data_IF_891422647094
#
_entry.id   IF_891422647094
#
_cell.length_a   1.000
_cell.length_b   1.000
_cell.length_c   1.000
_cell.angle_alpha   90.00
_cell.angle_beta   90.00
_cell.angle_gamma   90.00
#
_symmetry.space_group_name_H-M   'P 1'
#
loop_
_entity.id
_entity.type
_entity.pdbx_description
1 polymer ?
#
# COMPACT_ATOMS: atom_id res chain seq x y z
N UNK A 1 13.16 -12.63 -31.43
CA UNK A 1 12.11 -11.94 -31.56
C UNK A 1 12.03 -10.62 -32.76
N UNK A 2 11.15 -10.71 -33.12
CA UNK A 2 11.03 -9.00 -34.17
C UNK A 2 11.86 -7.97 -33.68
N UNK A 3 12.16 -6.87 -33.89
CA UNK A 3 12.99 -5.72 -33.71
C UNK A 3 11.62 -4.84 -32.95
N UNK A 4 11.78 -4.60 -31.71
CA UNK A 4 10.27 -3.63 -31.43
C UNK A 4 10.57 -2.24 -31.87
N UNK A 5 9.58 -1.33 -32.38
CA UNK A 5 9.57 -0.15 -32.59
C UNK A 5 10.97 1.16 -32.27
N UNK A 6 11.50 1.01 -33.45
CA UNK A 6 12.38 2.15 -32.79
C UNK A 6 12.75 3.34 -32.65
N UNK A 7 12.71 3.86 -32.15
CA UNK A 7 13.46 5.51 -31.63
C UNK A 7 14.61 5.91 -31.39
N UNK A 8 14.86 6.68 -32.06
CA UNK A 8 16.36 7.07 -32.01
C UNK A 8 16.33 7.94 -30.41
N UNK A 9 18.15 8.10 -30.02
CA UNK A 9 18.02 8.82 -28.39
C UNK A 9 17.62 10.14 -28.51
N UNK A 10 17.78 10.85 -29.51
CA UNK A 10 17.51 12.47 -30.02
C UNK A 10 15.77 12.35 -30.26
N UNK A 11 15.32 11.71 -30.51
CA UNK A 11 13.83 11.28 -30.03
C UNK A 11 13.03 11.35 -29.06
N UNK A 12 13.57 10.38 -28.38
CA UNK A 12 13.56 10.03 -26.39
C UNK A 12 14.30 11.31 -25.83
N UNK A 13 15.01 12.36 -26.07
CA UNK A 13 15.44 13.16 -25.38
C UNK A 13 14.56 14.70 -25.87
N UNK A 14 13.54 14.34 -26.82
CA UNK A 14 12.87 15.65 -26.99
C UNK A 14 11.37 15.03 -26.56
N UNK A 15 10.99 14.51 -26.52
CA UNK A 15 10.17 13.30 -25.60
C UNK A 15 10.21 13.61 -24.04
N UNK A 16 11.15 13.20 -23.39
CA UNK A 16 11.57 13.24 -22.44
C UNK A 16 11.21 14.60 -21.78
N UNK A 17 11.62 16.34 -22.24
CA UNK A 17 11.78 17.18 -22.33
C UNK A 17 10.76 17.97 -22.70
N UNK A 18 9.26 16.99 -22.70
CA UNK A 18 7.97 17.68 -23.22
C UNK A 18 6.89 17.30 -21.85
N UNK A 19 7.18 18.40 -21.05
CA UNK A 19 6.53 18.32 -19.62
C UNK A 19 4.99 18.18 -19.46
N UNK A 20 4.64 18.64 -20.77
CA UNK A 20 2.83 17.96 -21.43
C UNK A 20 2.78 16.71 -21.70
N UNK A 21 3.82 16.15 -22.37
CA UNK A 21 3.73 14.80 -22.84
C UNK A 21 3.88 13.85 -21.55
N UNK A 22 4.94 14.07 -21.28
CA UNK A 22 5.85 13.24 -20.34
C UNK A 22 5.18 13.63 -18.48
N UNK A 23 4.71 12.75 -17.78
CA UNK A 23 4.35 12.82 -16.46
C UNK A 23 5.82 12.20 -15.36
N UNK A 24 5.75 13.07 -14.57
CA UNK A 24 7.24 13.53 -13.39
C UNK A 24 7.25 11.61 -12.79
N UNK A 25 5.70 10.73 -12.73
CA UNK A 25 5.51 9.85 -12.23
C UNK A 25 6.36 8.97 -13.34
N UNK A 26 5.98 9.03 -14.62
CA UNK A 26 6.22 8.13 -15.80
C UNK A 26 7.36 7.82 -15.84
N UNK A 27 8.58 8.92 -15.45
CA UNK A 27 9.77 8.87 -15.30
C UNK A 27 10.14 7.99 -14.46
N UNK A 28 9.58 8.50 -13.21
CA UNK A 28 10.10 7.44 -12.29
C UNK A 28 10.02 5.64 -12.46
N UNK A 29 9.33 5.51 -13.35
CA UNK A 29 9.33 3.90 -13.67
C UNK A 29 11.00 3.16 -14.15
N UNK A 30 10.90 4.54 -15.40
CA UNK A 30 12.51 4.30 -15.84
C UNK A 30 13.65 4.55 -15.02
N UNK A 31 13.29 5.71 -13.82
CA UNK A 31 14.29 5.82 -12.80
C UNK A 31 14.57 4.38 -12.00
N UNK A 32 13.90 4.04 -11.41
CA UNK A 32 13.71 2.81 -10.70
C UNK A 32 14.30 1.89 -11.00
N UNK A 33 13.60 1.39 -12.77
CA UNK A 33 14.34 0.03 -13.24
C UNK A 33 15.61 0.39 -14.20
N UNK A 34 16.25 1.68 -14.14
CA UNK A 34 17.41 1.87 -14.19
C UNK A 34 18.07 1.98 -12.89
N UNK A 35 18.03 1.80 -11.57
CA UNK A 35 18.58 2.15 -10.73
C UNK A 35 19.40 0.57 -10.12
N UNK A 36 17.98 -0.41 -10.54
CA UNK A 36 17.99 -1.72 -10.42
C UNK A 36 19.52 -2.20 -10.64
N UNK A 37 20.02 -3.29 -9.36
CA UNK A 37 21.47 -4.17 -10.08
C UNK A 37 21.39 -4.99 -10.94
N UNK A 38 20.56 -5.78 -11.47
CA UNK A 38 19.77 -6.43 -12.77
C UNK A 38 19.40 -6.05 -13.85
N UNK A 39 19.10 -4.45 -13.40
CA UNK A 39 18.88 -3.56 -14.59
C UNK A 39 17.61 -4.38 -15.23
N UNK A 40 16.46 -5.17 -14.38
CA UNK A 40 15.80 -6.18 -14.94
C UNK A 40 14.32 -5.65 -13.90
N UNK A 41 13.38 -5.53 -14.44
CA UNK A 41 12.04 -5.77 -13.44
C UNK A 41 10.39 -6.11 -14.02
N UNK A 42 9.56 -6.95 -13.31
CA UNK A 42 8.46 -6.80 -13.59
C UNK A 42 7.60 -5.49 -13.65
N UNK A 43 6.17 -5.31 -13.93
CA UNK A 43 5.72 -4.00 -13.64
C UNK A 43 5.08 -4.52 -11.86
N UNK A 44 5.23 -5.61 -11.24
CA UNK A 44 4.71 -5.80 -9.86
C UNK A 44 5.58 -5.25 -9.06
N UNK A 45 7.07 -5.89 -9.07
CA UNK A 45 8.07 -5.03 -8.52
C UNK A 45 8.33 -3.62 -8.65
N UNK A 46 8.36 -3.09 -9.80
CA UNK A 46 8.35 -1.74 -10.40
C UNK A 46 7.10 -0.77 -9.15
N UNK A 47 5.57 -1.57 -9.17
CA UNK A 47 4.99 -0.87 -8.48
C UNK A 47 5.30 -0.86 -6.76
N UNK A 48 5.57 -1.81 -6.40
CA UNK A 48 6.15 -2.10 -5.04
C UNK A 48 7.32 -1.12 -4.58
N UNK A 49 7.95 -0.82 -5.62
CA UNK A 49 9.61 -0.25 -5.42
C UNK A 49 9.09 1.31 -5.29
N UNK A 50 8.11 1.75 -6.36
CA UNK A 50 7.13 2.73 -6.61
C UNK A 50 6.25 3.66 -5.34
N UNK A 51 6.31 1.78 -4.23
CA UNK A 51 4.83 2.53 -3.41
C UNK A 51 3.29 3.01 -4.44
N UNK A 52 3.09 2.38 -5.40
CA UNK A 52 1.76 1.95 -6.31
C UNK A 52 0.60 0.81 -5.29
N UNK A 53 0.09 0.86 -6.35
CA UNK A 53 -0.97 -0.04 -5.50
C UNK A 53 -1.03 -1.62 -6.29
N UNK A 54 -0.54 -1.74 -6.99
CA UNK A 54 -0.32 -2.74 -7.72
C UNK A 54 0.23 -2.61 -9.58
N UNK A 55 0.85 -3.90 -10.41
CA UNK A 55 1.53 -3.87 -11.69
C UNK A 55 0.31 -2.81 -12.74
N UNK A 56 -1.00 -2.91 -12.27
CA UNK A 56 -1.63 -2.15 -13.46
C UNK A 56 -1.39 -0.26 -13.46
N UNK A 57 -0.98 0.36 -12.29
CA UNK A 57 -0.49 1.48 -12.15
C UNK A 57 0.73 1.47 -12.86
N UNK A 58 1.77 0.60 -12.93
CA UNK A 58 2.64 0.56 -13.70
C UNK A 58 2.32 0.85 -15.43
N UNK A 59 1.89 -0.15 -15.46
CA UNK A 59 1.20 -0.71 -16.75
C UNK A 59 0.42 0.41 -17.74
N UNK A 60 -0.77 0.93 -16.75
CA UNK A 60 -1.30 1.91 -16.97
C UNK A 60 -0.71 3.06 -17.38
N UNK A 61 0.21 3.48 -16.66
CA UNK A 61 1.02 4.70 -17.10
C UNK A 61 1.95 4.39 -18.56
N UNK A 62 2.45 3.45 -18.47
CA UNK A 62 3.12 2.67 -19.63
C UNK A 62 2.30 2.62 -21.06
N UNK A 63 1.22 2.60 -20.78
CA UNK A 63 0.08 2.57 -21.70
C UNK A 63 0.05 3.95 -22.39
N UNK A 64 -0.40 4.58 -21.60
CA UNK A 64 -1.38 6.54 -21.38
C UNK A 64 -0.07 6.85 -22.01
N UNK A 65 1.33 6.69 -21.55
CA UNK A 65 2.68 7.80 -22.12
C UNK A 65 2.82 6.91 -23.50
N UNK A 66 3.00 6.02 -23.94
CA UNK A 66 2.88 5.36 -25.24
C UNK A 66 1.59 5.63 -26.26
N UNK A 67 0.59 6.08 -25.91
CA UNK A 67 -0.55 6.33 -26.37
C UNK A 67 -0.11 8.00 -26.90
N UNK A 68 0.45 8.66 -26.37
CA UNK A 68 0.78 10.35 -26.55
C UNK A 68 1.72 10.19 -27.71
N UNK A 69 2.59 9.40 -26.80
CA UNK A 69 3.67 9.34 -27.88
C UNK A 69 3.35 9.05 -29.40
N UNK A 70 2.71 8.07 -29.65
CA UNK A 70 1.88 7.59 -30.95
C UNK A 70 0.87 8.62 -31.75
N UNK A 71 0.45 9.38 -30.53
CA UNK A 71 -0.49 10.55 -31.41
C UNK A 71 -0.03 11.87 -32.14
N UNK A 72 1.63 11.71 -31.42
CA UNK A 72 2.21 13.26 -32.04
C UNK A 72 3.76 13.24 -32.79
N UNK A 73 4.07 11.63 -32.23
CA UNK A 73 5.13 10.74 -33.26
C UNK A 73 4.93 9.98 -34.33
N UNK A 74 5.24 9.81 -35.80
CA UNK A 74 5.10 8.98 -36.72
C UNK A 74 6.29 7.96 -36.24
N UNK A 75 5.59 6.92 -35.39
CA UNK A 75 6.46 5.94 -34.94
C UNK A 75 5.42 4.38 -35.62
N UNK A 76 6.55 3.83 -36.37
CA UNK A 76 5.69 2.58 -36.67
C UNK A 76 5.81 1.19 -35.56
N UNK A 77 4.18 0.89 -35.06
CA UNK A 77 3.99 0.26 -33.71
C UNK A 77 3.92 -0.99 -33.80
N UNK A 78 5.00 -1.72 -32.98
CA UNK A 78 4.53 -3.43 -33.29
C UNK A 78 2.83 -3.77 -33.15
N UNK A 79 2.32 -4.80 -33.48
CA UNK A 79 1.17 -5.61 -32.99
C UNK A 79 1.58 -6.68 -32.16
N UNK A 80 0.74 -7.34 -31.36
CA UNK A 80 0.43 -8.70 -31.30
C UNK A 80 -0.46 -9.50 -32.26
N UNK A 81 -0.42 -10.83 -32.05
CA UNK A 81 -0.89 -11.78 -33.09
C UNK A 81 -2.76 -11.36 -33.20
N UNK A 82 -3.21 -10.71 -32.01
CA UNK A 82 -4.72 -10.21 -32.09
C UNK A 82 -4.73 -9.10 -33.10
N UNK A 83 -3.58 -8.60 -33.34
CA UNK A 83 -3.91 -6.85 -34.03
C UNK A 83 -3.26 -5.76 -32.70
N UNK A 84 -3.39 -6.16 -31.56
CA UNK A 84 -3.46 -5.25 -30.49
C UNK A 84 -1.88 -4.35 -30.55
N UNK A 85 -2.09 -3.36 -30.68
CA UNK A 85 -0.69 -2.35 -30.27
C UNK A 85 -0.21 -2.75 -28.92
N UNK A 86 1.23 -3.22 -28.93
CA UNK A 86 2.07 -3.62 -27.95
C UNK A 86 2.27 -1.77 -27.58
N UNK A 87 2.66 -1.61 -26.59
CA UNK A 87 3.34 -0.01 -25.95
C UNK A 87 4.09 -0.10 -25.27
N UNK A 88 3.97 -1.16 -24.31
CA UNK A 88 5.59 -0.93 -23.42
C UNK A 88 6.90 -1.36 -24.32
N UNK A 89 6.60 -1.87 -25.14
CA UNK A 89 7.73 -2.25 -26.63
C UNK A 89 8.02 -0.83 -26.97
N UNK A 90 7.50 0.38 -27.29
CA UNK A 90 8.32 1.37 -27.23
C UNK A 90 9.37 1.91 -26.02
N UNK A 91 9.54 1.33 -25.15
CA UNK A 91 10.25 1.62 -23.93
C UNK A 91 10.98 0.41 -23.56
N UNK A 92 10.49 -0.80 -23.76
CA UNK A 92 11.46 -1.67 -23.12
C UNK A 92 11.53 -2.75 -24.21
N UNK A 93 12.82 -3.89 -23.70
CA UNK A 93 12.82 -5.34 -23.86
C UNK A 93 12.30 -5.61 -22.91
N UNK A 94 12.44 -7.48 -23.01
CA UNK A 94 12.22 -8.14 -21.92
C UNK A 94 12.14 -9.71 -21.79
N UNK A 95 11.90 -10.37 -21.44
CA UNK A 95 12.08 -11.91 -21.15
C UNK A 95 11.15 -12.80 -20.04
N UNK A 96 10.40 -13.13 -20.29
CA UNK A 96 9.63 -14.19 -19.37
C UNK A 96 10.16 -14.95 -18.66
N UNK A 97 10.02 -14.64 -17.17
CA UNK A 97 10.29 -15.64 -15.84
C UNK A 97 9.51 -16.00 -15.55
N UNK A 98 9.13 -17.26 -15.39
CA UNK A 98 7.74 -17.94 -14.85
C UNK A 98 6.45 -17.01 -15.63
N UNK A 99 5.80 -16.75 -14.58
CA UNK A 99 4.49 -15.96 -15.39
C UNK A 99 4.74 -14.58 -14.91
N UNK A 100 5.91 -14.23 -14.78
CA UNK A 100 6.35 -12.48 -14.79
C UNK A 100 7.02 -12.48 -16.18
N UNK A 101 6.77 -11.22 -16.55
CA UNK A 101 7.49 -10.26 -17.80
C UNK A 101 8.24 -8.95 -17.12
N UNK A 102 10.14 -9.98 -17.24
CA UNK A 102 10.73 -8.77 -16.80
C UNK A 102 11.05 -7.66 -17.81
N UNK A 103 10.74 -6.64 -17.52
CA UNK A 103 11.12 -5.28 -18.78
C UNK A 103 12.44 -5.22 -18.40
N UNK A 104 13.51 -4.53 -19.33
CA UNK A 104 14.89 -4.04 -18.98
C UNK A 104 14.53 -2.59 -20.08
N UNK A 105 14.67 -1.52 -19.77
CA UNK A 105 15.50 -0.36 -20.56
C UNK A 105 15.90 -0.88 -22.27
N UNK A 106 15.87 0.08 -22.84
CA UNK A 106 16.12 0.50 -24.53
C UNK A 106 17.37 0.92 -24.07
N UNK A 107 18.61 1.06 -24.80
CA UNK A 107 19.57 1.53 -24.75
C UNK A 107 19.51 3.09 -25.04
N UNK A 108 18.57 3.44 -26.05
CA UNK A 108 18.16 4.66 -26.53
C UNK A 108 17.71 5.37 -25.45
N UNK A 109 16.95 4.97 -24.93
CA UNK A 109 15.92 5.46 -24.01
C UNK A 109 16.85 5.89 -22.68
N UNK A 110 17.57 4.76 -21.93
CA UNK A 110 18.45 4.97 -21.11
C UNK A 110 19.82 6.04 -21.59
N UNK A 111 20.36 6.05 -22.67
CA UNK A 111 21.28 7.20 -22.95
C UNK A 111 20.40 8.52 -22.67
N UNK A 112 18.94 8.77 -23.88
CA UNK A 112 18.34 10.16 -23.60
C UNK A 112 18.06 10.41 -21.91
N UNK A 113 18.01 9.57 -21.30
CA UNK A 113 17.45 10.02 -19.60
C UNK A 113 18.40 10.44 -18.90
N UNK A 114 20.32 9.75 -19.58
CA UNK A 114 21.41 10.09 -19.16
C UNK A 114 21.43 11.88 -19.66
N UNK A 115 21.27 11.82 -21.04
CA UNK A 115 21.58 13.21 -21.50
C UNK A 115 20.54 14.18 -21.26
N UNK A 116 19.31 13.98 -20.63
CA UNK A 116 18.18 15.12 -20.13
C UNK A 116 18.55 15.07 -18.50
N UNK A 117 19.48 14.86 -17.88
CA UNK A 117 19.90 14.58 -16.49
C UNK A 117 19.08 13.71 -15.51
N UNK A 118 18.35 13.28 -15.67
CA UNK A 118 17.05 12.19 -15.79
C UNK A 118 17.23 11.03 -14.67
N UNK A 119 19.27 11.11 -15.18
CA UNK A 119 19.46 9.81 -14.26
C UNK A 119 20.20 10.12 -12.85
N UNK A 120 20.53 11.70 -12.84
CA UNK A 120 21.51 12.52 -12.29
C UNK A 120 20.65 12.66 -10.48
N UNK A 121 21.26 12.58 -8.97
CA UNK A 121 20.50 12.60 -8.50
C UNK A 121 18.75 11.96 -8.11
N UNK A 122 18.90 10.91 -8.54
CA UNK A 122 17.76 10.13 -8.38
C UNK A 122 17.53 9.88 -6.92
N UNK A 123 16.97 10.61 -6.55
CA UNK A 123 16.12 10.25 -5.07
C UNK A 123 14.82 8.99 -5.61
N UNK A 124 15.46 7.95 -5.87
CA UNK A 124 14.28 6.99 -6.01
C UNK A 124 13.77 6.90 -4.52
N UNK A 125 12.26 6.73 -5.20
CA UNK A 125 11.39 5.98 -3.37
C UNK A 125 12.20 5.15 -3.07
N UNK A 126 13.51 4.47 -3.56
CA UNK A 126 14.24 3.68 -2.78
C UNK A 126 15.36 4.21 -2.26
N UNK A 127 15.70 4.03 -0.94
CA UNK A 127 15.49 2.96 0.22
C UNK A 127 14.77 4.06 1.45
N UNK A 128 13.29 4.31 1.05
CA UNK A 128 13.09 4.07 2.76
C UNK A 128 13.39 3.17 4.04
N UNK A 129 14.53 4.21 4.76
CA UNK A 129 15.01 2.87 5.73
C UNK A 129 14.41 2.13 6.23
N UNK A 130 14.82 0.56 5.49
CA UNK A 130 14.38 -0.72 5.77
C UNK A 130 14.45 -0.81 7.25
N UNK A 131 13.60 -1.80 8.21
CA UNK A 131 13.77 -2.50 9.40
C UNK A 131 13.29 -3.52 9.67
N UNK A 132 14.12 -4.25 10.64
CA UNK A 132 13.44 -6.04 10.58
C UNK A 132 12.84 -6.04 12.01
N UNK A 133 12.04 -6.66 12.06
CA UNK A 133 10.90 -7.28 12.99
C UNK A 133 11.20 -8.30 13.39
N UNK A 134 10.63 -9.00 14.53
CA UNK A 134 11.21 -10.55 15.01
C UNK A 134 9.80 -10.56 16.05
N UNK A 135 9.39 -12.06 15.04
CA UNK A 135 8.24 -12.88 15.99
C UNK A 135 9.05 -14.23 16.48
N UNK A 136 9.05 -14.59 17.71
CA UNK A 136 9.33 -15.86 18.26
C UNK A 136 7.90 -16.37 19.40
N UNK A 137 7.47 -17.54 18.35
CA UNK A 137 6.57 -18.81 18.71
C UNK A 137 6.95 -19.09 20.24
N UNK A 138 7.75 -19.12 20.50
CA UNK A 138 8.01 -19.80 22.02
C UNK A 138 8.05 -18.33 23.16
N UNK A 139 7.94 -17.48 22.44
CA UNK A 139 7.98 -16.19 23.69
C UNK A 139 6.36 -15.51 23.65
N UNK A 140 5.86 -15.38 22.55
CA UNK A 140 4.63 -14.87 22.50
C UNK A 140 3.94 -15.57 21.23
N UNK A 141 2.67 -16.17 21.48
CA UNK A 141 1.42 -16.81 20.41
C UNK A 141 0.89 -15.70 19.84
N UNK A 142 1.14 -15.96 18.56
CA UNK A 142 -0.14 -15.30 17.31
C UNK A 142 -1.25 -16.17 17.34
N UNK A 143 -2.32 -15.59 17.71
CA UNK A 143 -3.43 -16.79 18.18
C UNK A 143 -4.34 -16.60 16.87
N UNK A 144 -4.20 -15.37 16.40
CA UNK A 144 -5.16 -15.05 15.25
C UNK A 144 -4.22 -15.00 13.62
N UNK A 145 -2.83 -15.37 13.46
CA UNK A 145 -2.07 -15.51 12.72
C UNK A 145 -3.04 -15.63 11.21
N UNK A 146 -3.45 -17.03 11.53
CA UNK A 146 -4.51 -17.61 10.05
C UNK A 146 -5.33 -16.31 9.37
N UNK A 147 -6.04 -15.94 10.95
CA UNK A 147 -7.21 -15.27 10.43
C UNK A 147 -6.74 -13.93 9.60
N UNK A 148 -5.80 -13.92 10.20
CA UNK A 148 -4.87 -12.12 9.46
C UNK A 148 -4.04 -12.58 8.17
N UNK A 149 -4.06 -13.77 7.90
CA UNK A 149 -3.32 -14.27 6.56
C UNK A 149 -4.30 -14.08 5.84
N UNK A 150 -5.89 -14.46 5.95
CA UNK A 150 -6.74 -14.46 5.15
C UNK A 150 -7.74 -13.05 5.26
N UNK A 151 -7.49 -12.20 6.06
CA UNK A 151 -7.99 -11.12 6.24
C UNK A 151 -7.02 -9.88 4.83
N UNK A 152 -5.68 -10.38 4.69
CA UNK A 152 -4.62 -10.04 3.87
C UNK A 152 -5.16 -10.33 2.41
N UNK A 153 -5.49 -11.54 2.52
CA UNK A 153 -5.59 -11.90 1.58
C UNK A 153 -7.10 -10.82 0.89
N UNK A 154 -7.95 -11.18 1.40
CA UNK A 154 -9.14 -10.32 0.90
C UNK A 154 -9.08 -8.91 0.55
N UNK A 155 -8.24 -8.35 1.39
CA UNK A 155 -8.21 -6.71 1.61
C UNK A 155 -6.88 -6.49 0.93
N UNK A 156 -5.70 -7.04 1.17
CA UNK A 156 -4.52 -6.77 0.47
C UNK A 156 -3.27 -5.96 1.44
N UNK A 157 -4.19 -5.90 2.92
CA UNK A 157 -3.38 -4.90 3.57
C UNK A 157 -4.29 -6.09 5.07
N UNK A 158 -3.03 -5.91 6.18
CA UNK A 158 -3.32 -6.05 7.31
C UNK A 158 -1.81 -5.25 8.82
N UNK A 159 -2.92 -5.04 9.56
CA UNK A 159 -2.12 -3.88 9.96
C UNK A 159 -1.98 -4.57 11.58
N UNK A 160 -0.69 -4.47 12.36
CA UNK A 160 -0.15 -5.12 13.12
C UNK A 160 0.78 -4.15 14.26
N UNK A 161 0.69 -3.80 15.54
CA UNK A 161 0.99 -2.93 16.59
C UNK A 161 2.61 -3.43 17.27
N UNK A 162 3.89 -3.26 16.55
CA UNK A 162 5.11 -4.28 16.90
C UNK A 162 6.05 -3.29 18.01
N UNK A 163 7.00 -3.52 18.60
CA UNK A 163 7.76 -3.17 19.18
C UNK A 163 8.94 -2.52 18.50
N UNK A 164 9.46 -1.81 19.30
CA UNK A 164 10.41 -0.83 17.85
C UNK A 164 11.87 -0.47 18.72
N UNK A 165 12.80 -0.52 19.07
CA UNK A 165 14.22 0.25 19.14
C UNK A 165 14.65 1.65 18.26
N UNK A 166 14.18 1.22 17.26
CA UNK A 166 14.56 2.79 16.29
C UNK A 166 14.13 3.89 16.82
N UNK A 167 12.74 3.24 17.60
CA UNK A 167 11.70 4.52 17.52
C UNK A 167 12.25 6.24 17.03
N UNK A 168 13.56 6.16 17.39
CA UNK A 168 13.98 8.00 16.95
C UNK A 168 13.90 7.91 15.71
N UNK A 169 14.46 7.11 15.05
CA UNK A 169 14.66 6.99 13.19
C UNK A 169 13.34 6.72 12.21
N UNK A 170 13.05 5.60 12.56
CA UNK A 170 11.23 5.17 12.05
C UNK A 170 11.05 5.92 12.18
N UNK A 171 10.40 6.26 11.03
CA UNK A 171 8.73 6.83 10.40
C UNK A 171 8.18 6.32 9.60
N UNK A 172 6.62 7.16 9.48
CA UNK A 172 5.26 6.75 8.49
C UNK A 172 6.19 6.57 7.22
N UNK A 173 6.07 4.96 6.59
CA UNK A 173 5.90 4.43 5.43
C UNK A 173 7.56 3.70 5.23
N UNK A 174 8.14 3.38 6.34
CA UNK A 174 9.58 3.35 6.07
C UNK A 174 9.16 1.60 5.99
N UNK A 175 10.28 0.72 5.08
CA UNK A 175 10.15 -0.38 4.68
C UNK A 175 10.50 -1.65 6.42
N UNK A 176 9.37 -2.36 6.09
CA UNK A 176 9.32 -3.85 7.20
C UNK A 176 9.84 -4.73 6.94
N UNK A 177 10.48 -5.44 7.04
CA UNK A 177 10.81 -7.19 7.30
C UNK A 177 10.19 -7.76 8.49
N UNK A 178 9.61 -8.94 8.76
CA UNK A 178 9.02 -9.58 9.60
C UNK A 178 10.00 -10.94 9.45
N UNK A 179 10.97 -11.28 10.54
CA UNK A 179 11.50 -12.35 10.49
C UNK A 179 10.80 -13.28 11.75
N UNK A 180 10.81 -15.06 11.55
CA UNK A 180 10.74 -15.49 12.43
C UNK A 180 11.64 -16.44 12.92
N UNK A 181 11.56 -16.53 14.40
CA UNK A 181 12.67 -16.91 15.37
C UNK A 181 12.18 -18.24 15.98
N UNK A 182 12.91 -18.74 16.76
CA UNK A 182 12.74 -19.72 17.98
C UNK A 182 12.04 -21.16 18.18
N UNK A 183 11.69 -21.01 16.60
CA UNK A 183 11.20 -22.60 16.13
C UNK A 183 11.34 -22.55 14.75
N UNK A 184 11.66 -23.80 14.10
CA UNK A 184 11.99 -23.87 13.17
C UNK A 184 10.66 -24.44 12.20
N UNK A 185 10.44 -23.61 10.60
CA UNK A 185 11.09 -23.06 10.07
C UNK A 185 11.91 -21.71 10.66
N UNK A 186 13.18 -21.06 10.76
CA UNK A 186 13.30 -19.58 10.72
C UNK A 186 13.56 -18.80 9.38
N UNK A 187 13.17 -17.49 9.53
CA UNK A 187 13.35 -16.76 7.68
C UNK A 187 12.67 -15.75 7.56
N UNK A 188 12.61 -15.26 6.82
CA UNK A 188 11.50 -13.58 6.70
C UNK A 188 9.75 -14.45 6.16
N UNK A 189 9.23 -13.85 6.72
CA UNK A 189 7.75 -14.09 6.86
C UNK A 189 7.03 -13.32 6.82
N UNK A 190 6.95 -12.12 6.26
CA UNK A 190 6.05 -11.21 6.40
C UNK A 190 7.09 -9.64 5.31
N UNK A 191 6.88 -8.76 4.62
CA UNK A 191 7.07 -7.55 4.29
C UNK A 191 5.93 -6.48 4.59
N UNK A 192 6.07 -5.52 4.69
CA UNK A 192 5.61 -3.91 4.84
C UNK A 192 6.03 -2.44 5.11
N UNK A 193 5.41 -2.03 4.96
CA UNK A 193 5.90 -0.58 5.61
C UNK A 193 5.15 0.35 7.24
N UNK A 194 5.94 1.49 7.73
CA UNK A 194 5.26 1.36 8.64
C UNK A 194 4.18 2.20 8.52
N UNK A 195 3.24 3.18 9.32
CA UNK A 195 1.97 3.84 9.16
C UNK A 195 1.46 4.62 10.23
N UNK A 196 2.57 4.36 11.38
CA UNK A 196 2.06 5.63 12.26
C UNK A 196 3.62 6.46 12.54
N UNK A 197 3.43 7.15 13.61
CA UNK A 197 4.61 7.77 14.52
C UNK A 197 4.62 6.62 15.36
N UNK A 198 5.83 6.80 15.61
CA UNK A 198 6.11 6.10 16.99
C UNK A 198 5.68 6.18 18.33
N UNK A 199 5.19 5.60 18.76
CA UNK A 199 4.49 5.61 19.96
C UNK A 199 4.81 4.64 21.28
N UNK A 200 3.87 5.23 22.52
CA UNK A 200 4.88 4.51 23.83
C UNK A 200 3.19 3.68 23.83
N UNK A 201 3.49 2.45 24.53
CA UNK A 201 2.74 1.60 25.18
C UNK A 201 3.18 0.57 26.07
N UNK A 202 2.23 -0.43 26.67
CA UNK A 202 2.76 -1.13 27.76
C UNK A 202 3.23 -2.53 27.00
N UNK A 203 4.18 -3.19 27.47
CA UNK A 203 5.12 -4.19 26.99
C UNK A 203 3.83 -5.51 27.36
N UNK A 204 3.97 -6.31 25.98
CA UNK A 204 2.81 -7.53 25.92
C UNK A 204 3.08 -8.40 27.10
N UNK A 205 4.34 -8.53 27.97
CA UNK A 205 4.14 -9.17 28.83
C UNK A 205 4.03 -8.94 30.46
N UNK A 206 2.98 -7.91 30.56
CA UNK A 206 2.44 -7.28 31.61
C UNK A 206 3.30 -6.50 32.55
N UNK A 207 4.43 -6.25 31.73
CA UNK A 207 5.49 -5.41 32.83
C UNK A 207 5.25 -4.05 32.92
N UNK A 208 5.12 -3.38 33.84
CA UNK A 208 4.65 -1.84 33.90
C UNK A 208 5.81 -0.48 33.71
N UNK A 209 6.09 -1.46 32.16
CA UNK A 209 7.13 -0.46 31.10
C UNK A 209 6.76 -0.27 30.11
N UNK A 210 6.76 0.94 29.67
CA UNK A 210 6.66 1.81 28.83
C UNK A 210 7.23 1.49 27.45
N UNK A 211 7.08 0.66 26.35
CA UNK A 211 8.16 0.60 25.14
C UNK A 211 7.58 1.15 23.97
N UNK A 212 8.55 1.59 22.92
CA UNK A 212 8.63 1.81 21.69
C UNK A 212 7.39 1.22 20.58
N UNK A 213 6.34 1.66 20.35
CA UNK A 213 6.18 0.85 19.33
C UNK A 213 5.75 1.30 18.18
N UNK A 214 5.32 0.58 16.91
CA UNK A 214 4.75 1.32 15.59
C UNK A 214 3.76 0.63 15.26
N UNK A 215 2.61 0.94 14.35
CA UNK A 215 1.86 0.33 13.73
C UNK A 215 2.54 -0.23 11.98
N UNK A 216 2.58 -1.16 11.46
CA UNK A 216 3.16 -2.20 10.59
C UNK A 216 1.62 -2.31 9.64
N UNK A 217 1.71 -1.99 8.62
CA UNK A 217 0.69 -2.64 7.12
C UNK A 217 1.24 -3.62 6.23
N UNK A 218 1.43 -4.58 6.78
CA UNK A 218 1.98 -6.04 5.59
C UNK A 218 1.04 -5.60 4.72
N UNK A 219 2.14 -5.75 3.58
CA UNK A 219 1.86 -6.08 2.49
C UNK A 219 2.20 -7.63 2.07
N UNK A 220 2.47 -8.67 2.39
CA UNK A 220 2.87 -9.72 2.69
C UNK A 220 3.23 -10.22 3.97
N UNK A 221 1.78 -10.80 4.29
CA UNK A 221 1.81 -11.83 5.17
C UNK A 221 1.71 -13.59 5.41
N UNK A 222 2.69 -14.45 5.48
CA UNK A 222 2.28 -15.86 5.00
C UNK A 222 2.66 -16.66 7.01
N UNK A 223 2.10 -17.73 6.29
CA UNK A 223 1.92 -18.69 7.78
C UNK A 223 2.87 -19.40 8.10
N UNK A 224 3.78 -19.81 8.67
CA UNK A 224 5.26 -20.79 8.51
C UNK A 224 4.75 -22.12 8.61
N UNK A 225 3.29 -21.90 9.50
CA UNK A 225 2.55 -23.53 9.90
C UNK A 225 2.08 -24.24 8.97
N UNK A 226 2.08 -23.47 7.10
CA UNK A 226 0.81 -23.66 6.35
C UNK A 226 1.79 -23.54 4.98
N UNK A 227 2.73 -22.15 5.02
CA UNK A 227 3.60 -21.97 4.16
C UNK A 227 4.84 -21.66 3.83
N UNK A 228 5.44 -22.35 2.72
CA UNK A 228 7.18 -21.59 2.98
C UNK A 228 7.38 -20.16 3.02
N UNK A 229 8.47 -20.32 3.96
CA UNK A 229 8.94 -19.11 3.94
C UNK A 229 10.67 -18.57 3.74
N UNK A 230 10.94 -17.63 3.44
CA UNK A 230 12.54 -17.12 2.97
C UNK A 230 13.23 -17.66 4.44
N UNK A 231 14.29 -18.83 4.63
CA UNK A 231 14.66 -19.16 5.34
C UNK A 231 15.83 -18.40 5.82
N UNK A 232 16.30 -18.61 7.07
CA UNK A 232 17.82 -18.02 7.15
C UNK A 232 19.21 -18.75 6.22
N UNK A 233 19.06 -19.48 5.67
CA UNK A 233 19.82 -20.16 4.47
C UNK A 233 20.43 -19.54 3.54
N UNK A 234 19.05 -18.75 3.42
CA UNK A 234 19.31 -18.11 1.98
C UNK A 234 19.87 -16.24 2.40
N UNK A 235 19.86 -16.27 3.70
CA UNK A 235 20.06 -14.70 3.92
C UNK A 235 21.78 -14.93 4.59
N UNK A 236 22.69 -15.62 3.99
CA UNK A 236 24.13 -15.50 4.11
C UNK A 236 24.61 -15.50 2.94
N UNK A 237 24.20 -15.16 2.31
CA UNK A 237 24.86 -14.97 0.88
C UNK A 237 25.22 -12.85 0.49
N UNK A 238 26.04 -12.67 -0.32
CA UNK A 238 26.25 -11.37 -0.64
C UNK A 238 26.57 -10.25 0.39
N UNK A 239 25.30 -9.31 0.03
CA UNK A 239 25.08 -7.85 0.88
C UNK A 239 24.17 -8.78 2.35
N UNK A 240 23.51 -9.76 2.33
CA UNK A 240 22.79 -10.19 2.90
C UNK A 240 23.57 -10.74 4.54
N UNK A 241 24.74 -11.29 4.18
CA UNK A 241 25.63 -11.78 5.29
C UNK A 241 25.94 -11.07 6.08
N UNK A 242 26.35 -9.47 5.80
CA UNK A 242 26.89 -8.57 6.61
C UNK A 242 25.50 -8.04 7.70
N UNK A 243 24.19 -8.64 7.25
CA UNK A 243 23.21 -8.00 8.36
C UNK A 243 23.04 -9.08 9.10
N UNK A 244 22.43 -8.34 10.50
CA UNK A 244 22.13 -9.47 11.63
C UNK A 244 20.46 -10.09 11.69
N UNK A 245 20.39 -11.01 10.98
CA UNK A 245 18.53 -11.47 10.82
C UNK A 245 18.12 -12.10 12.09
N UNK A 246 19.20 -12.24 13.08
CA UNK A 246 18.52 -12.91 14.43
C UNK A 246 18.42 -11.56 15.67
N UNK A 247 18.14 -10.66 15.57
CA UNK A 247 18.05 -9.79 16.18
C UNK A 247 17.55 -9.73 18.27
N UNK A 248 17.93 -9.15 19.35
CA UNK A 248 17.74 -10.12 20.13
C UNK A 248 16.36 -8.99 20.34
N UNK A 249 15.70 -7.56 19.66
CA UNK A 249 14.78 -6.68 19.55
C UNK A 249 14.69 -6.80 18.29
N UNK A 250 12.91 -5.91 18.60
CA UNK A 250 12.58 -5.89 16.70
C UNK A 250 12.43 -4.00 17.01
N UNK A 251 12.24 -4.16 15.38
CA UNK A 251 12.35 -2.45 14.78
C UNK A 251 14.13 -2.20 14.69
N UNK A 252 15.02 -3.16 14.19
CA UNK A 252 16.29 -2.96 14.19
C UNK A 252 16.86 -2.66 13.09
N UNK A 253 17.82 -1.19 12.31
CA UNK A 253 17.71 -1.14 11.04
C UNK A 253 18.43 -2.50 10.16
N UNK A 254 17.38 -2.16 9.02
CA UNK A 254 18.20 -2.97 7.88
C UNK A 254 19.52 -2.30 7.06
N UNK A 255 20.28 -2.63 6.76
CA UNK A 255 21.80 -1.99 5.99
C UNK A 255 20.98 -1.70 4.47
N UNK A 256 21.37 -0.45 4.08
CA UNK A 256 20.56 -0.39 2.72
C UNK A 256 21.01 -0.94 1.86
N UNK A 257 22.45 -1.67 1.44
CA UNK A 257 22.87 -2.92 0.68
C UNK A 257 21.66 -4.35 1.02
N UNK A 258 21.99 -4.56 2.19
CA UNK A 258 21.14 -5.78 2.41
C UNK A 258 19.38 -5.50 1.97
N UNK A 259 19.14 -4.23 1.98
CA UNK A 259 17.71 -4.03 2.17
C UNK A 259 17.03 -4.55 0.30
N UNK A 260 18.09 -3.54 0.02
CA UNK A 260 18.21 -3.72 -2.10
C UNK A 260 18.24 -5.38 -2.77
N UNK A 261 18.80 -6.49 -1.65
CA UNK A 261 19.07 -7.78 -1.66
C UNK A 261 18.36 -8.03 -0.91
N UNK A 262 17.55 -7.90 -0.35
CA UNK A 262 16.67 -8.25 0.27
C UNK A 262 15.20 -8.53 -0.13
N UNK A 263 14.89 -7.48 -1.13
CA UNK A 263 13.88 -7.21 -1.63
C UNK A 263 13.60 -7.66 -2.77
N UNK A 264 14.83 -8.08 -3.45
CA UNK A 264 15.39 -8.85 -4.62
C UNK A 264 14.64 -10.36 -4.68
N UNK A 265 15.58 -10.98 -3.32
CA UNK A 265 15.23 -12.49 -2.59
C UNK A 265 13.78 -12.61 -2.21
N UNK A 266 13.03 -11.32 -1.80
CA UNK A 266 11.84 -11.96 -1.27
C UNK A 266 11.17 -12.02 -2.07
N UNK A 267 11.20 -10.97 -3.23
CA UNK A 267 10.30 -10.82 -4.69
C UNK A 267 10.73 -12.14 -5.19
N UNK A 268 12.02 -13.00 -5.48
CA UNK A 268 11.88 -13.86 -6.13
C UNK A 268 11.17 -15.21 -5.52
N UNK A 269 11.83 -15.38 -3.78
CA UNK A 269 10.98 -16.24 -3.30
C UNK A 269 9.34 -16.13 -3.47
N UNK A 270 9.06 -15.01 -3.51
CA UNK A 270 7.24 -14.88 -3.51
C UNK A 270 6.49 -15.44 -4.53
N UNK A 271 8.07 -15.09 -5.74
CA UNK A 271 6.99 -15.70 -7.11
C UNK A 271 7.79 -17.04 -7.73
N UNK A 272 8.54 -17.80 -6.85
CA UNK A 272 8.76 -18.61 -7.65
C UNK A 272 8.50 -20.24 -6.70
N UNK A 273 7.81 -19.78 -5.25
CA UNK A 273 7.45 -20.82 -4.70
C UNK A 273 6.10 -20.97 -5.03
N UNK A 274 5.32 -22.12 -4.91
CA UNK A 274 3.97 -22.10 -4.73
C UNK A 274 3.49 -21.91 -3.48
N UNK A 275 2.91 -20.46 -3.24
CA UNK A 275 2.36 -19.94 -1.95
C UNK A 275 0.66 -20.51 -2.49
N UNK A 276 0.06 -20.51 -1.16
CA UNK A 276 -1.23 -20.90 -0.97
C UNK A 276 -2.23 -19.84 -1.27
N UNK A 277 -1.70 -18.15 -1.18
CA UNK A 277 -2.00 -17.12 -1.80
C UNK A 277 -0.49 -16.22 -2.33
N UNK A 278 -0.63 -16.63 -3.55
CA UNK A 278 0.57 -16.02 -4.29
C UNK A 278 0.24 -14.35 -4.05
N UNK A 279 1.02 -13.25 -4.09
CA UNK A 279 0.54 -12.21 -3.28
C UNK A 279 0.43 -11.10 -4.69
N UNK A 280 1.17 -12.09 -5.90
CA UNK A 280 1.15 -11.06 -7.21
C UNK A 280 0.82 -12.63 -8.32
N UNK A 281 -0.11 -13.03 -7.90
CA UNK A 281 -1.30 -13.87 -8.97
C UNK A 281 -2.17 -13.29 -9.48
N UNK A 282 -2.23 -13.27 -10.94
CA UNK A 282 -2.81 -12.79 -11.68
C UNK A 282 -4.56 -12.72 -11.52
N UNK A 283 -5.35 -11.66 -11.19
CA UNK A 283 -6.81 -11.89 -10.96
C UNK A 283 -7.48 -13.04 -12.23
N UNK A 284 -6.86 -12.82 -13.70
CA UNK A 284 -7.29 -13.34 -14.53
C UNK A 284 -7.81 -14.37 -15.00
N UNK A 285 -7.00 -15.65 -13.45
CA UNK A 285 -7.32 -17.22 -13.85
C UNK A 285 -8.34 -17.68 -13.16
N UNK A 286 -9.51 -16.56 -12.88
CA UNK A 286 -10.85 -16.85 -12.09
C UNK A 286 -11.91 -16.94 -13.82
N UNK A 287 -12.10 -17.82 -14.25
CA UNK A 287 -13.00 -17.98 -15.40
C UNK A 287 -14.54 -17.32 -14.64
N UNK A 288 -15.19 -16.70 -15.76
CA UNK A 288 -16.15 -15.96 -16.01
C UNK A 288 -17.35 -16.09 -14.72
N UNK A 289 -17.55 -15.94 -13.45
CA UNK A 289 -18.50 -15.99 -12.61
C UNK A 289 -18.84 -14.91 -12.30
N UNK A 290 -19.94 -14.15 -12.78
CA UNK A 290 -20.51 -12.99 -12.31
C UNK A 290 -20.83 -12.89 -11.40
N UNK A 291 -20.17 -12.66 -10.21
CA UNK A 291 -20.70 -12.79 -8.88
C UNK A 291 -21.55 -11.27 -8.60
N UNK A 292 -22.77 -10.80 -8.21
CA UNK A 292 -23.33 -9.34 -7.65
C UNK A 292 -23.16 -9.42 -6.22
N UNK A 293 -22.52 -8.41 -5.82
CA UNK A 293 -22.15 -8.13 -4.58
C UNK A 293 -20.43 -8.04 -4.20
N UNK A 294 -19.58 -7.68 -5.39
CA UNK A 294 -18.51 -6.98 -5.02
C UNK A 294 -18.21 -5.68 -4.74
N UNK A 295 -17.61 -5.75 -3.20
CA UNK A 295 -17.93 -4.38 -2.84
C UNK A 295 -16.61 -3.41 -3.81
N UNK A 296 -17.12 -2.27 -4.40
CA UNK A 296 -16.41 -1.59 -5.11
C UNK A 296 -15.52 -0.24 -4.00
N UNK A 297 -14.84 -0.58 -3.21
CA UNK A 297 -14.58 1.05 -2.32
C UNK A 297 -13.42 1.86 -3.32
N UNK A 298 -14.37 2.82 -3.22
CA UNK A 298 -14.16 4.35 -3.77
C UNK A 298 -12.85 5.02 -2.83
N UNK A 299 -11.54 5.40 -3.40
CA UNK A 299 -11.01 5.73 -2.24
C UNK A 299 -11.42 7.00 -1.19
N UNK A 300 -12.51 7.20 -0.46
CA UNK A 300 -12.05 8.52 0.27
C UNK A 300 -10.95 8.59 1.47
N UNK A 301 -10.78 9.93 1.07
CA UNK A 301 -9.70 9.91 2.57
C UNK A 301 -10.19 10.08 3.69
N UNK A 302 -9.88 9.43 4.55
CA UNK A 302 -10.00 9.59 5.95
C UNK A 302 -9.37 10.62 6.52
N UNK A 303 -10.17 11.44 7.08
CA UNK A 303 -10.03 12.10 7.72
C UNK A 303 -10.02 11.69 9.51
N UNK A 304 -8.31 11.87 10.13
CA UNK A 304 -8.53 11.02 11.85
C UNK A 304 -9.67 11.62 12.46
N UNK A 305 -10.68 10.86 12.42
CA UNK A 305 -11.85 10.97 13.86
C UNK A 305 -11.31 10.38 15.48
N UNK A 306 -11.08 11.63 16.05
CA UNK A 306 -10.75 11.99 17.60
C UNK A 306 -11.64 11.14 18.39
N UNK A 307 -11.75 10.05 18.69
CA UNK A 307 -12.32 8.74 19.17
C UNK A 307 -12.69 9.38 20.81
N UNK A 308 -12.06 10.36 21.32
CA UNK A 308 -12.21 10.85 22.82
C UNK A 308 -13.29 11.95 22.37
N UNK A 309 -13.20 12.49 21.34
CA UNK A 309 -14.23 13.76 20.92
C UNK A 309 -15.84 13.44 20.40
N UNK A 310 -15.74 12.20 20.19
CA UNK A 310 -16.96 11.02 19.86
C UNK A 310 -17.68 10.89 21.14
N UNK A 311 -16.81 9.99 21.98
CA UNK A 311 -17.53 9.57 23.36
C UNK A 311 -17.74 10.86 24.30
N UNK A 312 -17.14 12.23 24.26
CA UNK A 312 -17.76 13.17 24.81
C UNK A 312 -19.22 13.79 24.52
N UNK A 313 -19.33 13.65 22.93
CA UNK A 313 -20.66 13.94 22.64
C UNK A 313 -21.53 13.00 22.54
N UNK A 314 -21.26 12.11 22.48
CA UNK A 314 -22.13 10.78 22.58
C UNK A 314 -22.74 11.13 24.80
N UNK A 315 -21.47 11.11 25.35
CA UNK A 315 -21.88 11.70 27.04
C UNK A 315 -22.65 12.34 27.27
N UNK A 316 -22.83 13.92 26.00
CA UNK A 316 -23.53 14.53 25.90
C UNK A 316 -24.78 14.71 25.53
N UNK A 317 -25.09 14.37 24.28
CA UNK A 317 -26.12 13.87 23.56
C UNK A 317 -27.62 12.79 23.53
N UNK A 318 -26.51 11.34 24.07
CA UNK A 318 -26.75 10.08 24.13
C UNK A 318 -26.66 9.28 22.86
N UNK A 319 -27.54 8.45 22.64
CA UNK A 319 -27.48 7.10 21.62
C UNK A 319 -28.68 7.66 20.73
N UNK A 320 -29.18 8.94 20.58
CA UNK A 320 -30.42 8.79 19.65
C UNK A 320 -30.15 9.67 18.24
N UNK A 321 -30.83 9.45 17.08
CA UNK A 321 -30.40 9.95 16.27
C UNK A 321 -30.59 11.81 16.43
N UNK A 322 -30.13 12.60 16.40
CA UNK A 322 -30.20 14.04 16.56
C UNK A 322 -31.41 14.28 15.37
N UNK A 323 -31.54 14.00 13.91
CA UNK A 323 -32.77 14.00 13.06
C UNK A 323 -33.81 13.33 12.96
N UNK A 324 -33.89 12.32 13.12
CA UNK A 324 -35.02 11.29 13.09
C UNK A 324 -35.32 10.56 14.46
N UNK A 325 -35.10 10.88 15.40
CA UNK A 325 -35.04 10.76 16.61
C UNK A 325 -34.77 8.92 16.89
N UNK A 326 -34.44 8.10 15.92
CA UNK A 326 -34.66 6.79 15.77
C UNK A 326 -32.94 6.14 16.81
N UNK A 327 -32.93 5.53 17.98
CA UNK A 327 -32.53 4.92 19.01
C UNK A 327 -32.23 3.49 18.60
N UNK A 328 -30.72 2.89 18.15
CA UNK A 328 -30.46 1.74 18.04
C UNK A 328 -30.71 0.93 19.24
N UNK A 329 -30.52 0.76 20.18
CA UNK A 329 -30.78 -0.08 21.50
C UNK A 329 -31.79 -0.06 21.61
N UNK A 330 -33.04 0.90 21.46
CA UNK A 330 -34.55 0.95 21.88
C UNK A 330 -35.02 -0.09 20.88
N UNK A 331 -34.37 -0.21 19.65
CA UNK A 331 -35.78 -0.66 18.60
C UNK A 331 -34.75 -2.40 18.61
N UNK A 332 -33.10 -2.44 18.44
CA UNK A 332 -32.96 -3.74 18.24
C UNK A 332 -32.12 -4.72 19.40
N UNK A 333 -32.18 -3.93 20.39
CA UNK A 333 -31.72 -4.33 21.77
C UNK A 333 -30.43 -4.19 21.88
N UNK A 334 -29.82 -5.18 22.84
CA UNK A 334 -28.32 -5.12 22.93
C UNK A 334 -27.11 -5.17 21.45
N UNK A 335 -27.88 -5.30 19.86
CA UNK A 335 -27.10 -5.95 19.01
C UNK A 335 -27.40 -4.06 18.49
N UNK A 336 -28.03 -3.04 18.90
CA UNK A 336 -27.69 -1.96 19.08
C UNK A 336 -27.30 -1.10 20.16
N UNK A 337 -26.45 -1.43 21.28
CA UNK A 337 -25.74 -0.70 22.20
C UNK A 337 -24.60 -0.45 21.61
N UNK A 338 -24.62 1.42 22.30
CA UNK A 338 -23.69 2.07 21.64
C UNK A 338 -23.47 2.70 20.08
N UNK A 339 -24.43 1.96 19.19
CA UNK A 339 -24.43 1.69 18.09
C UNK A 339 -24.86 3.47 17.25
N UNK A 340 -24.29 4.51 16.95
CA UNK A 340 -24.48 5.48 15.99
C UNK A 340 -23.16 6.06 15.50
N UNK A 341 -23.36 6.96 14.55
CA UNK A 341 -22.51 7.78 13.80
C UNK A 341 -22.64 9.35 14.58
N UNK A 342 -21.41 9.58 14.28
CA UNK A 342 -21.40 11.11 14.96
C UNK A 342 -20.91 11.86 13.78
N UNK A 343 -21.71 13.05 13.44
CA UNK A 343 -21.52 14.08 12.12
C UNK A 343 -20.84 15.00 12.52
N UNK A 344 -20.23 15.53 11.97
CA UNK A 344 -19.81 17.74 11.99
C UNK A 344 -20.53 18.54 11.24
N UNK A 345 -20.84 19.33 12.37
CA UNK A 345 -22.04 20.52 11.94
C UNK A 345 -21.09 21.54 10.74
N UNK A 346 -19.97 21.31 11.10
CA UNK A 346 -19.38 22.45 10.14
C UNK A 346 -18.23 21.35 9.27
N UNK A 347 -17.78 21.71 7.97
CA UNK A 347 -17.05 20.83 6.74
C UNK A 347 -15.40 20.81 7.74
N UNK A 348 -14.79 19.79 7.54
CA UNK A 348 -13.58 20.30 7.90
C UNK A 348 -12.64 20.65 6.30
N UNK A 349 -13.47 20.00 5.58
CA UNK A 349 -12.62 19.72 4.19
C UNK A 349 -12.55 21.47 3.42
N UNK A 350 -12.64 22.84 4.13
CA UNK A 350 -12.04 23.54 3.43
C UNK A 350 -11.15 24.27 4.82
N UNK A 351 -10.79 23.93 6.07
CA UNK A 351 -9.88 24.38 6.67
C UNK A 351 -8.92 23.45 6.49
N UNK A 352 -7.57 23.67 5.16
CA UNK A 352 -6.34 22.91 5.49
C UNK A 352 -5.50 23.51 6.77
N UNK A 353 -5.90 22.83 8.15
CA UNK A 353 -5.35 23.33 9.11
C UNK A 353 -5.83 22.59 10.14
N UNK A 354 -5.18 21.90 11.26
CA UNK A 354 -5.53 21.15 12.33
C UNK A 354 -6.71 22.02 12.94
N UNK A 355 -7.68 22.01 13.50
CA UNK A 355 -8.71 22.58 14.33
C UNK A 355 -8.69 21.79 15.65
N UNK A 356 -8.92 22.32 16.52
CA UNK A 356 -9.55 21.37 17.70
C UNK A 356 -10.86 21.44 17.84
N UNK A 357 -11.87 20.25 17.79
CA UNK A 357 -12.66 19.79 17.90
C UNK A 357 -13.52 20.18 19.09
N UNK A 358 -14.28 21.17 19.06
CA UNK A 358 -15.49 20.84 20.36
C UNK A 358 -16.90 19.75 20.39
N UNK A 359 -16.58 18.65 21.31
CA UNK A 359 -17.42 17.88 21.37
C UNK A 359 -18.88 18.22 21.53
N UNK A 360 -19.27 19.31 21.56
CA UNK A 360 -20.62 19.63 21.86
C UNK A 360 -20.81 20.33 20.77
N UNK A 361 -20.27 21.93 20.42
CA UNK A 361 -20.67 22.76 19.20
C UNK A 361 -20.37 21.93 17.98
N UNK A 362 -19.34 21.01 17.23
CA UNK A 362 -19.24 21.10 16.67
C UNK A 362 -19.71 19.47 15.75
N UNK A 363 -20.07 18.39 16.90
CA UNK A 363 -20.26 17.37 16.33
C UNK A 363 -21.60 16.87 17.09
N UNK A 364 -22.26 15.95 16.20
CA UNK A 364 -24.01 15.47 16.67
C UNK A 364 -24.75 14.02 15.89
N UNK A 365 -25.07 13.15 17.06
CA UNK A 365 -25.28 11.94 16.83
C UNK A 365 -26.11 11.95 15.97
N UNK A 366 -26.03 11.02 14.61
CA UNK A 366 -27.09 10.60 13.57
C UNK A 366 -26.64 9.47 13.30
N UNK A 367 -27.89 8.33 13.03
CA UNK A 367 -28.08 7.50 12.52
C UNK A 367 -27.23 7.29 11.41
N UNK A 368 -26.98 5.98 11.50
CA UNK A 368 -26.10 5.93 9.70
C UNK A 368 -27.19 6.24 8.18
N UNK A 369 -28.23 5.80 8.09
CA UNK A 369 -29.11 6.63 7.12
C UNK A 369 -29.22 7.75 7.12
N UNK A 370 -29.66 8.60 8.21
CA UNK A 370 -29.32 9.98 8.25
C UNK A 370 -27.81 10.82 7.82
N UNK A 371 -27.11 10.31 8.64
CA UNK A 371 -25.28 10.45 8.10
C UNK A 371 -25.53 10.31 6.55
N UNK A 372 -25.97 9.27 6.09
CA UNK A 372 -25.38 9.48 3.97
C UNK A 372 -26.57 10.09 3.45
N UNK A 373 -27.32 10.51 4.27
CA UNK A 373 -28.79 11.47 3.25
C UNK A 373 -27.92 13.66 3.72
N UNK A 374 -27.61 13.45 5.12
CA UNK A 374 -26.45 14.77 4.92
C UNK A 374 -25.37 15.02 4.41
N UNK A 375 -25.10 13.82 3.95
CA UNK A 375 -23.29 13.90 2.82
C UNK A 375 -23.98 13.88 1.62
N UNK A 376 -25.44 13.75 0.93
CA UNK A 376 -25.83 13.43 -0.36
C UNK A 376 -25.45 14.84 -1.16
N UNK A 377 -24.94 15.54 -0.77
CA UNK A 377 -24.32 17.04 -1.75
C UNK A 377 -23.54 17.48 -1.08
N UNK A 378 -22.71 18.36 -1.70
CA UNK A 378 -21.36 19.13 -1.10
C UNK A 378 -21.57 20.42 -1.34
N UNK A 379 -21.61 21.54 -0.70
CA UNK A 379 -21.29 21.55 1.35
C UNK A 379 -22.91 20.52 1.34
N UNK A 380 -22.56 19.70 2.73
CA UNK A 380 -23.43 18.43 3.57
C UNK A 380 -24.58 19.18 4.46
N UNK A 381 -26.03 18.72 3.74
CA UNK A 381 -26.99 19.59 4.68
C UNK A 381 -26.73 19.29 5.86
N UNK A 382 -27.79 20.06 6.64
CA UNK A 382 -27.44 20.75 8.17
C UNK A 382 -28.78 19.83 8.85
N UNK A 383 -28.74 19.07 10.07
CA UNK A 383 -29.52 18.31 10.64
C UNK A 383 -30.75 18.57 10.66
N UNK A 384 -30.98 19.86 10.56
CA UNK A 384 -32.15 20.92 10.80
C UNK A 384 -33.10 20.73 9.32
N UNK A 385 -32.14 21.28 8.32
CA UNK A 385 -32.56 20.68 6.66
C UNK A 385 -32.95 19.34 6.22
N UNK A 386 -32.04 18.70 7.18
CA UNK A 386 -32.74 17.43 6.94
C UNK A 386 -34.14 17.30 7.34
N UNK A 387 -33.90 17.30 8.77
CA UNK A 387 -35.79 17.03 9.41
C UNK A 387 -36.65 17.52 8.41
N UNK A 388 -36.01 18.87 8.26
CA UNK A 388 -37.42 19.58 7.60
C UNK A 388 -37.67 19.16 6.29
N UNK A 389 -36.94 18.24 5.45
CA UNK A 389 -37.11 17.39 4.07
C UNK A 389 -37.64 15.95 4.30
N UNK A 390 -37.49 15.58 5.38
CA UNK A 390 -38.19 13.98 5.79
C UNK A 390 -39.47 14.24 5.65
N UNK A 391 -40.22 13.53 5.39
CA UNK A 391 -42.02 13.08 5.07
C UNK A 391 -42.08 12.55 6.72
N UNK A 392 -42.75 13.51 7.59
CA UNK A 392 -43.64 12.17 8.85
C UNK A 392 -44.34 11.55 8.23
N UNK A 393 -44.73 10.89 8.33
CA UNK A 393 -46.06 10.30 8.70
C UNK A 393 -46.54 9.83 9.73
#
# INVERSE_FOLDING_TARGET
MPSGPHISTATFVEILQNDKLVRKDEVLIFQTLHALAAREASATELARLLGWRGKNDVQNKILGLGRRILQKYDIQQSKRTNGTKRYWDLFFTGRYEGVYFLYRLKPELEAALAECGLLRNISLPISRPAYLFAWNPAKWQWADLEQQVEEWQKTGKSTQVWSCVSHRRIRPGDRVFLVRLGSTPRGIMASGKVVSEPFTAPHWNGEDREIWKVVIEFDVLLNPGRDSILTLEFLDTGALAKQQWTPMSSGVPILPEAAQELEEEWFHFLTTQQLRFPPFADASQHGSQLYEGAAIETVQTRYERNTYARNLCLEHYGYACAACEFDFEKTYGSLGHKFIHVHHRTMISTAGQPYQVDPVKDLVPVCPNCHAMLHRQNPPLTVDELKHRMARD
#
